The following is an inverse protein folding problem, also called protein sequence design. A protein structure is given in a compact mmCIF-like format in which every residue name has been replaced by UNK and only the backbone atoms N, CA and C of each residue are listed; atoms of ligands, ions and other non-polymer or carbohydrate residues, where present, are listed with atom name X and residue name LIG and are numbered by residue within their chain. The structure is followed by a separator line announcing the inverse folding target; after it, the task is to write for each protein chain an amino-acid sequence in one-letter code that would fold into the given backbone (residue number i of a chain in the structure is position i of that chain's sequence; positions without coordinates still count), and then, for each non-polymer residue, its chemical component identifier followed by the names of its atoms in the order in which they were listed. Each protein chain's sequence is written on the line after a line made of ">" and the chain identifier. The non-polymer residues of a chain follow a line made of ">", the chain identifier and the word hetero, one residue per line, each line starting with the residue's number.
data_IF_501771695387
#
_entry.id   IF_501771695387
#
_cell.length_a   1.000
_cell.length_b   1.000
_cell.length_c   1.000
_cell.angle_alpha   90.00
_cell.angle_beta   90.00
_cell.angle_gamma   90.00
#
_symmetry.space_group_name_H-M   'P 1'
#
loop_
_entity.id
_entity.type
_entity.pdbx_description
1 polymer ?
#
# COMPACT_ATOMS: atom_id res chain seq x y z
N UNK A 1 26.50 -4.53 23.21
CA UNK A 1 26.23 -3.77 21.41
C UNK A 1 25.25 -3.19 21.51
N UNK A 2 24.18 -2.05 22.17
CA UNK A 2 23.11 -1.50 21.82
C UNK A 2 23.69 -0.52 20.56
N UNK A 3 23.05 -1.29 19.30
CA UNK A 3 23.08 -0.22 17.77
C UNK A 3 22.17 0.60 18.04
N UNK A 4 22.44 1.72 18.33
CA UNK A 4 21.26 2.94 18.29
C UNK A 4 20.51 2.83 17.07
N UNK A 5 18.88 1.95 16.98
CA UNK A 5 18.38 1.95 16.07
C UNK A 5 17.45 3.10 15.84
N UNK A 6 17.38 3.97 16.69
CA UNK A 6 17.28 5.19 16.48
C UNK A 6 18.46 6.45 15.35
N UNK A 7 19.45 5.68 15.20
CA UNK A 7 20.43 6.23 14.84
C UNK A 7 20.26 6.07 12.67
N UNK A 8 19.78 5.15 12.63
CA UNK A 8 19.42 4.94 11.43
C UNK A 8 18.64 6.46 10.71
N UNK A 9 19.25 6.84 9.52
CA UNK A 9 18.59 8.24 9.19
C UNK A 9 16.83 8.03 8.59
N UNK A 10 17.13 6.97 7.94
CA UNK A 10 15.60 5.92 7.43
C UNK A 10 14.35 5.80 8.37
N UNK A 11 15.14 5.47 9.49
CA UNK A 11 13.83 5.01 10.28
C UNK A 11 12.84 5.62 10.96
N UNK A 12 13.22 7.41 11.52
CA UNK A 12 12.21 8.14 11.38
C UNK A 12 11.37 8.50 10.36
N UNK A 13 11.41 8.49 9.10
CA UNK A 13 11.36 8.53 7.60
C UNK A 13 10.22 7.21 8.02
N UNK A 14 10.45 6.41 7.42
CA UNK A 14 9.78 5.43 7.51
C UNK A 14 8.69 5.16 8.43
N UNK A 15 8.76 5.43 10.01
CA UNK A 15 7.80 5.77 10.96
C UNK A 15 6.56 6.99 10.75
N UNK A 16 7.24 8.51 9.63
CA UNK A 16 6.33 9.22 9.49
C UNK A 16 5.72 8.53 8.01
N UNK A 17 6.39 7.96 7.63
CA UNK A 17 5.32 7.71 6.24
C UNK A 17 4.46 6.38 6.60
N UNK A 18 4.41 5.47 8.02
CA UNK A 18 3.32 4.72 7.83
C UNK A 18 2.47 5.43 8.61
N UNK A 19 2.38 6.01 9.51
CA UNK A 19 1.60 6.89 10.17
C UNK A 19 0.56 7.57 9.32
N UNK A 20 1.21 8.65 8.25
CA UNK A 20 0.77 9.20 7.37
C UNK A 20 -0.42 8.13 6.51
N UNK A 21 0.23 7.17 5.78
CA UNK A 21 -0.42 6.05 5.66
C UNK A 21 -1.52 5.90 5.91
N UNK A 22 -1.28 5.20 7.37
CA UNK A 22 -2.45 5.15 8.32
C UNK A 22 -3.70 5.56 8.35
N UNK A 23 -3.03 6.66 8.64
CA UNK A 23 -4.45 8.11 8.46
C UNK A 23 -4.94 8.11 7.02
N UNK A 24 -4.29 8.03 6.23
CA UNK A 24 -5.08 7.98 4.37
C UNK A 24 -6.18 7.21 4.32
N UNK A 25 -6.18 6.14 4.60
CA UNK A 25 -7.61 5.25 4.88
C UNK A 25 -8.98 5.93 5.76
N UNK A 26 -9.12 6.34 7.15
CA UNK A 26 -9.97 7.14 7.84
C UNK A 26 -10.40 8.25 6.95
N UNK A 27 -9.12 9.02 6.33
CA UNK A 27 -9.80 10.44 5.79
C UNK A 27 -10.44 10.03 4.19
N UNK A 28 -9.51 9.09 3.58
CA UNK A 28 -10.55 8.54 2.34
C UNK A 28 -12.19 7.98 2.36
N UNK A 29 -12.12 7.43 3.34
CA UNK A 29 -13.14 7.00 3.89
C UNK A 29 -14.36 8.22 3.74
N UNK A 30 -13.99 8.81 4.96
CA UNK A 30 -14.89 10.11 5.03
C UNK A 30 -15.14 11.26 4.05
N UNK A 31 -13.84 10.88 2.85
CA UNK A 31 -14.42 12.09 1.52
C UNK A 31 -15.27 11.43 0.50
N UNK A 32 -15.17 9.94 0.95
CA UNK A 32 -15.96 8.76 -0.40
C UNK A 32 -17.55 8.85 0.78
N UNK A 33 -17.40 9.52 1.87
CA UNK A 33 -19.24 9.63 2.52
C UNK A 33 -19.10 10.83 2.33
N UNK A 34 -19.00 11.89 2.49
CA UNK A 34 -18.97 13.56 1.34
C UNK A 34 -19.67 13.09 -0.11
N UNK A 35 -19.52 12.09 -0.78
CA UNK A 35 -20.12 11.95 -2.14
C UNK A 35 -18.70 11.69 -3.16
N UNK A 36 -17.75 12.22 -2.47
CA UNK A 36 -16.66 12.13 -3.91
C UNK A 36 -16.66 10.86 -4.60
N UNK A 37 -16.68 11.10 -5.94
CA UNK A 37 -16.13 9.62 -6.54
C UNK A 37 -15.25 8.91 -6.29
N UNK A 38 -14.92 8.07 -6.16
CA UNK A 38 -13.65 6.79 -5.73
C UNK A 38 -12.41 7.05 -6.73
N UNK A 39 -13.05 7.10 -8.11
CA UNK A 39 -11.88 7.46 -9.33
C UNK A 39 -11.29 8.87 -9.07
N UNK A 40 -11.92 9.55 -9.02
CA UNK A 40 -11.74 11.04 -8.52
C UNK A 40 -10.71 11.08 -7.40
N UNK A 41 -11.29 10.35 -6.20
CA UNK A 41 -10.02 10.38 -5.29
C UNK A 41 -9.09 9.65 -5.50
N UNK A 42 -9.19 8.51 -5.79
CA UNK A 42 -7.92 7.65 -6.28
C UNK A 42 -6.45 8.74 -6.88
N UNK A 43 -7.23 9.63 -8.20
CA UNK A 43 -6.83 10.09 -9.32
C UNK A 43 -5.94 11.14 -8.83
N UNK A 44 -6.57 11.98 -7.30
CA UNK A 44 -6.14 13.17 -6.60
C UNK A 44 -4.86 12.93 -5.66
N UNK A 45 -5.21 11.77 -4.84
CA UNK A 45 -4.43 11.13 -4.30
C UNK A 45 -2.50 10.62 -4.93
N UNK A 46 -3.01 10.30 -6.24
CA UNK A 46 -1.47 9.68 -6.91
C UNK A 46 -1.23 11.34 -7.87
N UNK A 47 -1.92 12.09 -7.82
CA UNK A 47 -1.47 13.38 -8.66
C UNK A 47 -0.66 14.34 -7.76
N UNK A 48 -1.62 14.35 -6.19
CA UNK A 48 -0.64 14.86 -4.69
C UNK A 48 0.56 14.35 -4.69
N UNK A 49 0.74 12.78 -4.81
CA UNK A 49 1.73 12.49 -4.58
C UNK A 49 3.23 12.53 -5.55
N UNK A 50 2.71 12.57 -7.21
CA UNK A 50 3.23 13.07 -8.46
C UNK A 50 4.00 14.29 -8.18
N UNK A 51 3.01 15.63 -8.18
CA UNK A 51 3.31 16.43 -7.81
C UNK A 51 4.16 16.63 -6.32
N UNK A 52 4.03 16.46 -5.51
CA UNK A 52 5.02 16.09 -4.20
C UNK A 52 6.23 15.99 -4.36
N UNK A 53 6.68 14.76 -4.86
CA UNK A 53 7.75 14.01 -5.27
C UNK A 53 8.55 14.33 -6.60
N UNK A 54 7.46 15.57 -7.59
CA UNK A 54 8.30 16.22 -8.51
C UNK A 54 9.27 17.59 -7.67
N UNK A 55 8.21 18.08 -6.90
CA UNK A 55 8.72 19.21 -6.34
C UNK A 55 10.09 18.96 -5.54
N UNK A 56 9.99 17.84 -4.70
CA UNK A 56 10.97 17.45 -3.66
C UNK A 56 12.69 17.37 -5.06
N UNK A 57 12.13 16.19 -5.87
CA UNK A 57 13.54 16.09 -6.90
C UNK A 57 13.65 17.48 -7.73
N UNK A 58 12.91 18.32 -8.09
CA UNK A 58 13.82 19.57 -8.26
C UNK A 58 14.64 20.47 -7.13
N UNK A 59 14.09 19.85 -5.99
CA UNK A 59 14.64 21.01 -4.91
C UNK A 59 15.87 20.13 -5.06
N UNK A 60 15.77 18.82 -5.20
CA UNK A 60 17.74 18.23 -4.97
C UNK A 60 17.99 18.39 -6.01
N UNK A 61 17.97 18.30 -6.97
CA UNK A 61 18.84 18.96 -8.29
C UNK A 61 18.94 20.23 -8.10
N UNK A 62 17.89 21.29 -7.78
CA UNK A 62 18.81 22.46 -7.53
C UNK A 62 19.73 22.60 -6.36
N UNK A 63 20.02 22.44 -5.77
CA UNK A 63 21.22 21.79 -4.43
C UNK A 63 22.20 20.83 -5.11
N UNK A 64 21.98 20.66 -6.46
CA UNK A 64 23.21 19.84 -7.00
C UNK A 64 23.61 18.08 -6.41
N UNK A 65 22.49 17.59 -5.35
CA UNK A 65 22.30 16.54 -4.63
C UNK A 65 21.67 15.67 -5.99
N UNK A 66 22.77 14.93 -6.61
CA UNK A 66 22.36 13.59 -8.08
C UNK A 66 21.50 12.33 -7.13
N UNK A 67 20.51 12.03 -8.07
CA UNK A 67 20.10 10.88 -7.83
C UNK A 67 21.24 9.82 -7.76
N UNK A 68 21.56 9.11 -6.80
CA UNK A 68 21.92 7.69 -6.87
C UNK A 68 21.31 6.51 -7.41
N UNK A 69 20.04 6.58 -7.97
CA UNK A 69 19.63 5.56 -8.51
C UNK A 69 19.96 5.58 -10.48
N UNK A 70 20.11 4.43 -10.83
CA UNK A 70 20.30 4.04 -12.20
C UNK A 70 19.02 4.47 -13.20
N UNK A 71 19.52 4.87 -14.05
CA UNK A 71 18.56 5.38 -15.06
C UNK A 71 17.72 4.34 -15.81
N UNK A 72 16.49 4.89 -15.92
CA UNK A 72 15.74 3.94 -16.82
C UNK A 72 16.23 3.34 -18.25
N UNK A 73 16.17 2.73 -18.46
CA UNK A 73 16.55 2.12 -19.83
C UNK A 73 15.07 1.66 -20.71
N UNK A 74 15.17 1.79 -21.87
CA UNK A 74 14.06 1.14 -23.05
C UNK A 74 13.53 0.08 -22.70
N UNK A 75 14.12 -1.27 -21.92
CA UNK A 75 13.83 -2.09 -21.95
C UNK A 75 13.26 -2.43 -20.74
N UNK A 76 13.33 -1.35 -19.55
CA UNK A 76 12.06 -1.47 -18.05
C UNK A 76 11.03 -1.24 -18.35
N UNK A 77 10.20 -0.09 -19.87
CA UNK A 77 9.47 0.33 -20.44
C UNK A 77 8.43 -0.51 -19.75
N UNK A 78 8.31 -1.59 -20.46
CA UNK A 78 7.31 -2.43 -20.47
C UNK A 78 6.68 -2.92 -18.91
N UNK A 79 7.87 -3.20 -18.11
CA UNK A 79 7.49 -3.52 -16.53
C UNK A 79 7.03 -2.52 -15.69
N UNK A 80 7.97 -1.22 -16.16
CA UNK A 80 6.90 0.13 -15.57
C UNK A 80 5.35 0.05 -15.84
N UNK A 81 5.59 0.03 -17.22
CA UNK A 81 4.00 0.24 -17.82
C UNK A 81 3.02 -1.16 -17.10
N UNK A 82 3.13 -2.09 -16.42
CA UNK A 82 2.79 -2.85 -15.88
C UNK A 82 2.59 -2.48 -14.82
N UNK A 83 3.54 -2.26 -13.82
CA UNK A 83 3.57 -1.79 -12.16
C UNK A 83 2.73 -0.46 -12.34
N UNK A 84 2.50 0.51 -12.92
CA UNK A 84 1.45 1.69 -12.95
C UNK A 84 0.47 1.32 -13.45
N UNK A 85 0.45 0.31 -13.82
CA UNK A 85 -1.31 0.16 -14.33
C UNK A 85 -1.94 -0.61 -13.36
N UNK A 86 -1.35 -1.91 -12.74
CA UNK A 86 -1.75 -2.40 -11.56
C UNK A 86 -1.48 -2.13 -10.39
N UNK A 87 -0.72 -1.54 -10.07
CA UNK A 87 -0.18 -0.86 -8.28
C UNK A 87 -0.90 0.58 -8.48
N UNK A 88 -0.47 1.24 -9.69
CA UNK A 88 -0.66 2.91 -9.75
C UNK A 88 -2.09 2.82 -10.07
N UNK A 89 -3.12 2.17 -10.83
CA UNK A 89 -4.35 2.45 -11.34
C UNK A 89 -5.27 1.42 -10.69
N UNK A 90 -5.08 0.15 -11.22
CA UNK A 90 -6.01 -0.44 -10.79
C UNK A 90 -6.10 -0.81 -9.11
N UNK A 91 -5.04 -0.67 -8.25
CA UNK A 91 -4.70 -1.21 -7.23
C UNK A 91 -5.77 0.17 -6.29
N UNK A 92 -5.66 1.22 -5.91
CA UNK A 92 -6.09 2.60 -5.85
C UNK A 92 -7.49 2.69 -6.04
N UNK A 93 -7.90 2.22 -7.39
CA UNK A 93 -9.80 2.55 -7.84
C UNK A 93 -9.96 1.17 -6.82
N UNK A 94 -9.48 0.27 -6.76
CA UNK A 94 -10.07 -1.19 -6.07
C UNK A 94 -10.37 -0.85 -4.99
N UNK A 95 -9.32 0.03 -4.10
CA UNK A 95 -9.27 0.34 -2.79
C UNK A 95 -10.72 1.24 -2.40
N UNK A 96 -10.49 1.97 -3.15
CA UNK A 96 -11.57 3.46 -3.30
C UNK A 96 -13.09 2.67 -2.90
N UNK A 97 -12.75 1.77 -4.29
CA UNK A 97 -14.29 1.25 -4.50
C UNK A 97 -14.89 0.09 -3.43
N UNK A 98 -13.68 -0.72 -2.62
CA UNK A 98 -13.88 -1.26 -1.55
C UNK A 98 -14.10 -0.35 -0.23
N UNK A 99 -13.26 0.89 -0.42
CA UNK A 99 -13.64 1.79 1.13
C UNK A 99 -15.32 2.40 1.18
N UNK A 100 -16.42 1.94 -0.29
CA UNK A 100 -17.32 2.60 -0.27
C UNK A 100 -18.45 1.87 0.56
N UNK A 101 -18.10 0.79 0.31
CA UNK A 101 -19.06 -0.66 1.47
C UNK A 101 -18.66 -1.16 2.54
N UNK A 102 -17.12 -0.94 2.80
CA UNK A 102 -16.63 -1.62 4.18
C UNK A 102 -16.14 -0.39 4.47
N UNK A 103 -16.43 -0.70 6.14
CA UNK A 103 -15.78 -0.26 7.31
C UNK A 103 -13.66 0.34 6.95
N UNK A 104 -13.26 1.66 7.49
CA UNK A 104 -12.11 2.16 7.18
C UNK A 104 -11.49 1.23 8.49
N UNK A 105 -11.86 0.84 9.80
CA UNK A 105 -10.90 -0.99 10.44
C UNK A 105 -10.64 -1.74 9.49
N UNK A 106 -12.05 -2.18 8.93
CA UNK A 106 -11.54 -3.51 8.13
C UNK A 106 -11.23 -3.34 7.20
N UNK A 107 -10.96 -2.26 6.34
CA UNK A 107 -10.05 -2.13 5.05
C UNK A 107 -8.42 -2.12 5.60
N UNK A 108 -8.19 -1.40 6.58
CA UNK A 108 -7.03 -1.51 7.13
C UNK A 108 -6.23 -2.34 7.73
N UNK A 109 -7.09 -3.29 8.29
CA UNK A 109 -6.81 -4.88 8.61
C UNK A 109 -6.71 -5.91 7.00
N UNK A 110 -7.49 -5.60 6.16
CA UNK A 110 -7.29 -6.21 4.68
C UNK A 110 -6.32 -5.90 3.77
N UNK A 111 -5.84 -4.85 3.75
CA UNK A 111 -4.37 -4.46 3.37
C UNK A 111 -2.80 -4.66 4.06
N UNK A 112 -3.14 -5.73 5.08
CA UNK A 112 -1.79 -6.69 5.55
C UNK A 112 -2.40 -7.79 4.98
N UNK A 113 -3.40 -8.23 4.09
CA UNK A 113 -2.82 -9.30 3.00
C UNK A 113 -2.09 -8.71 2.11
N UNK A 114 -1.92 -7.78 1.96
CA UNK A 114 -0.99 -7.15 0.75
C UNK A 114 0.79 -7.87 1.37
N UNK A 115 1.32 -7.98 2.55
CA UNK A 115 2.32 -8.09 2.60
C UNK A 115 2.07 -10.03 3.00
N UNK A 116 1.05 -10.65 2.73
CA UNK A 116 0.80 -11.92 2.67
C UNK A 116 1.28 -12.05 1.22
N UNK A 117 0.28 -11.44 0.04
CA UNK A 117 0.66 -11.70 -1.37
C UNK A 117 1.86 -11.29 -1.61
N UNK A 118 2.72 -10.16 -1.24
CA UNK A 118 4.49 -10.46 -1.32
C UNK A 118 4.94 -11.41 -0.98
N UNK A 119 4.42 -11.71 0.37
CA UNK A 119 5.12 -13.05 0.74
C UNK A 119 4.92 -14.13 0.23
N UNK A 120 4.17 -14.70 -0.54
CA UNK A 120 3.39 -15.55 -1.02
C UNK A 120 4.50 -15.37 -2.70
N UNK A 121 4.55 -14.59 -3.49
CA UNK A 121 4.94 -14.04 -4.30
C UNK A 121 6.55 -14.39 -4.21
N UNK A 122 7.26 -13.50 -3.43
CA UNK A 122 8.75 -14.07 -2.81
C UNK A 122 8.79 -15.29 -3.10
N UNK A 123 8.47 -16.20 -2.12
CA UNK A 123 8.56 -17.64 -2.14
C UNK A 123 7.88 -18.35 -3.36
N UNK A 124 7.39 -17.95 -3.73
CA UNK A 124 6.70 -19.15 -5.12
C UNK A 124 7.33 -18.74 -6.63
N UNK A 125 7.65 -17.08 -6.81
CA UNK A 125 8.34 -17.07 -7.83
C UNK A 125 9.70 -16.67 -7.77
N UNK A 126 10.04 -16.18 -6.59
CA UNK A 126 11.78 -15.53 -6.45
C UNK A 126 12.36 -16.77 -5.79
N UNK A 127 11.67 -18.19 -5.19
CA UNK A 127 11.95 -19.01 -4.03
C UNK A 127 13.00 -18.53 -3.11
N UNK A 128 12.77 -17.53 -2.47
CA UNK A 128 13.05 -17.04 -1.50
C UNK A 128 12.92 -17.71 -0.16
N UNK A 129 13.38 -18.12 0.52
CA UNK A 129 13.81 -18.95 1.92
C UNK A 129 12.81 -18.04 2.99
N UNK A 130 11.48 -18.54 2.93
CA UNK A 130 10.98 -18.27 4.01
C UNK A 130 11.00 -18.84 5.99
N UNK A 131 11.48 -18.26 6.69
CA UNK A 131 11.54 -18.37 7.86
C UNK A 131 10.60 -18.81 8.49
N UNK A 132 10.48 -19.93 9.71
CA UNK A 132 9.09 -19.84 10.41
C UNK A 132 8.77 -19.03 11.16
N UNK A 133 9.58 -18.19 11.28
CA UNK A 133 9.80 -16.35 12.13
C UNK A 133 7.89 -15.99 11.10
N UNK A 134 8.60 -15.62 9.99
CA UNK A 134 7.29 -14.92 9.03
C UNK A 134 6.54 -15.98 9.15
N UNK A 135 6.37 -17.13 8.71
CA UNK A 135 5.20 -17.92 8.54
C UNK A 135 4.39 -17.60 9.98
N UNK A 136 4.71 -17.28 11.25
CA UNK A 136 3.71 -17.53 12.38
C UNK A 136 3.29 -15.85 12.44
N UNK A 137 3.81 -14.78 12.06
CA UNK A 137 3.47 -13.51 11.74
C UNK A 137 2.49 -13.19 10.58
N UNK A 138 2.40 -14.46 9.30
CA UNK A 138 1.72 -14.35 8.27
C UNK A 138 0.29 -14.87 8.57
N UNK A 139 0.46 -16.09 9.58
CA UNK A 139 -0.90 -16.68 10.52
C UNK A 139 -1.17 -16.06 10.97
N UNK A 140 -0.35 -15.42 12.04
CA UNK A 140 -1.11 -13.85 13.08
C UNK A 140 -1.81 -13.04 12.39
N UNK A 141 -1.25 -12.40 11.55
CA UNK A 141 -2.18 -11.65 10.51
C UNK A 141 -3.65 -12.07 9.99
N UNK A 142 -3.40 -13.31 9.19
CA UNK A 142 -4.82 -14.33 8.78
C UNK A 142 -5.32 -14.36 9.92
N UNK A 143 -4.93 -14.62 10.99
CA UNK A 143 -6.22 -15.10 12.02
C UNK A 143 -6.62 -13.79 12.66
N UNK A 144 -5.93 -12.70 12.56
CA UNK A 144 -6.26 -11.08 13.09
C UNK A 144 -7.20 -10.58 11.92
N UNK A 145 -7.30 -10.90 10.68
CA UNK A 145 -8.25 -10.36 9.56
C UNK A 145 -9.21 -11.42 9.89
N UNK A 146 -9.29 -13.15 10.12
CA UNK A 146 -10.75 -13.55 10.17
C UNK A 146 -11.32 -13.07 10.90
N UNK A 147 -10.77 -12.67 12.16
CA UNK A 147 -11.34 -12.31 13.77
C UNK A 147 -12.14 -11.43 13.54
N UNK A 148 -11.51 -10.32 12.80
CA UNK A 148 -12.31 -8.85 12.36
C UNK A 148 -13.70 -8.92 11.32
N UNK A 149 -13.27 -10.28 10.24
CA UNK A 149 -13.86 -10.26 9.33
C UNK A 149 -15.14 -11.00 10.23
N UNK A 150 -15.16 -11.75 10.93
CA UNK A 150 -16.21 -12.64 11.65
C UNK A 150 -17.60 -11.76 12.80
N UNK A 151 -16.43 -11.15 13.17
CA UNK A 151 -17.08 -9.75 13.83
C UNK A 151 -18.24 -8.51 12.91
N UNK A 152 -18.02 -8.80 11.58
CA UNK A 152 -18.57 -7.67 10.69
C UNK A 152 -20.46 -8.07 10.56
N UNK A 153 -20.66 -9.76 11.37
CA UNK A 153 -22.32 -9.41 10.23
C UNK A 153 -22.44 -10.21 9.12
N UNK A 154 -23.68 -10.73 8.48
CA UNK A 154 -23.56 -11.32 7.51
C UNK A 154 -23.29 -10.52 5.58
N UNK A 155 -22.59 -9.21 6.10
CA UNK A 155 -21.73 -8.26 5.31
C UNK A 155 -20.56 -8.32 5.14
N UNK A 156 -20.01 -9.40 5.67
CA UNK A 156 -18.49 -9.25 6.09
C UNK A 156 -17.51 -9.63 5.10
N UNK A 157 -18.16 -10.66 3.73
CA UNK A 157 -17.28 -10.67 2.74
C UNK A 157 -18.43 -10.25 1.49
N UNK A 158 -18.42 -8.58 1.38
CA UNK A 158 -19.03 -8.31 0.14
C UNK A 158 -17.65 -7.55 -0.81
N UNK A 159 -18.67 -7.16 -1.56
CA UNK A 159 -17.87 -7.03 -3.24
C UNK A 159 -17.36 -6.13 -2.60
N UNK A 160 -17.27 -5.10 -1.55
CA UNK A 160 -16.10 -3.82 -1.05
C UNK A 160 -14.99 -4.99 -0.45
N UNK A 161 -14.98 -6.02 0.38
CA UNK A 161 -13.89 -6.46 0.73
C UNK A 161 -13.03 -7.54 -0.01
N UNK A 162 -13.75 -7.89 -1.28
CA UNK A 162 -13.27 -8.59 -2.50
C UNK A 162 -12.26 -7.63 -3.34
N UNK A 163 -13.10 -6.21 -3.58
CA UNK A 163 -12.50 -5.31 -3.95
C UNK A 163 -10.86 -4.82 -3.83
N UNK A 164 -10.72 -4.82 -2.04
CA UNK A 164 -9.68 -4.42 -1.49
C UNK A 164 -8.74 -5.82 -1.77
N UNK A 165 -9.55 -7.00 -1.27
CA UNK A 165 -8.22 -8.28 -1.39
C UNK A 165 -7.33 -8.20 -2.98
N UNK A 166 -8.48 -7.76 -4.05
CA UNK A 166 -8.43 -7.31 -5.37
C UNK A 166 -7.14 -6.54 -5.40
N UNK A 167 -6.99 -5.16 -4.55
CA UNK A 167 -6.11 -4.12 -4.60
C UNK A 167 -4.76 -4.53 -3.80
N UNK A 168 -5.13 -5.60 -2.75
CA UNK A 168 -3.68 -6.29 -2.76
C UNK A 168 -3.19 -7.37 -3.55
N UNK A 169 -3.31 -7.56 -4.59
CA UNK A 169 -2.95 -8.52 -5.25
C UNK A 169 -2.47 -7.95 -6.90
N UNK A 170 -3.16 -6.45 -7.23
CA UNK A 170 -2.42 -5.56 -8.46
C UNK A 170 -1.22 -5.03 -8.03
#
# INVERSE_FOLDING_TARGET
>A
MRRDLLAWPGAPLAIVSAALFGASTPFAKLLLGDGISPWLLAGLLYLGSGVGLGIIHLGRRAVGLAAAEAPLCRADMPWLALVVLSGGAIGPVLLMIGLTTTPASSTALLLNLESLATMVIAWVVFRENVDRRLLLGAAAILAGALLLSWQGGPGGFGLGAIAITGACVA
#
